data_IF_374051285317
#
_entry.id   IF_374051285317
#
_cell.length_a   1.000
_cell.length_b   1.000
_cell.length_c   1.000
_cell.angle_alpha   90.00
_cell.angle_beta   90.00
_cell.angle_gamma   90.00
#
_symmetry.space_group_name_H-M   'P 1'
#
loop_
_entity.id
_entity.type
_entity.pdbx_description
1 polymer ?
#
# COMPACT_ATOMS: atom_id res chain seq x y z
N UNK A 1 9.45 -14.91 -2.39
CA UNK A 1 9.75 -14.43 -3.47
C UNK A 1 8.67 -13.41 -3.86
N UNK A 2 8.31 -12.42 -4.24
CA UNK A 2 6.90 -11.99 -4.57
C UNK A 2 6.78 -11.41 -6.24
N UNK A 3 5.96 -12.42 -6.63
CA UNK A 3 5.72 -12.76 -8.62
C UNK A 3 5.87 -10.81 -9.20
N UNK A 4 7.00 -11.30 -9.63
CA UNK A 4 7.50 -10.14 -11.02
C UNK A 4 5.80 -9.34 -11.15
N UNK A 5 4.75 -9.83 -11.69
CA UNK A 5 3.23 -9.00 -11.69
C UNK A 5 2.85 -8.17 -10.99
N UNK A 6 2.64 -9.19 -9.65
CA UNK A 6 2.29 -7.94 -8.75
C UNK A 6 3.63 -6.98 -8.59
N UNK A 7 4.63 -6.86 -8.15
CA UNK A 7 5.52 -6.09 -8.22
C UNK A 7 5.52 -4.98 -8.89
N UNK A 8 5.28 -5.55 -10.46
CA UNK A 8 5.61 -4.61 -11.58
C UNK A 8 4.29 -3.07 -11.43
N UNK A 9 2.57 -4.66 -10.97
CA UNK A 9 1.67 -3.73 -10.62
C UNK A 9 1.55 -2.74 -9.75
N UNK A 10 2.18 -3.05 -8.93
CA UNK A 10 2.64 -1.79 -7.35
C UNK A 10 3.43 -1.09 -7.86
N UNK A 11 4.69 -1.01 -8.20
CA UNK A 11 5.26 0.05 -8.91
C UNK A 11 4.80 1.18 -9.62
N UNK A 12 3.97 0.24 -10.58
CA UNK A 12 3.20 0.82 -11.90
C UNK A 12 1.85 2.58 -11.26
N UNK A 13 1.40 2.07 -10.04
CA UNK A 13 0.08 2.89 -9.34
C UNK A 13 0.91 3.81 -8.53
N UNK A 14 0.52 4.81 -8.16
CA UNK A 14 0.69 5.71 -7.26
C UNK A 14 -0.19 6.20 -5.98
N UNK A 15 -1.18 6.09 -6.30
CA UNK A 15 -2.23 5.85 -4.68
C UNK A 15 -3.06 4.79 -4.29
N UNK A 16 -2.42 4.70 -3.00
CA UNK A 16 -3.30 3.81 -2.44
C UNK A 16 -4.54 3.85 -1.40
N UNK A 17 -5.41 2.86 -1.51
CA UNK A 17 -6.25 3.31 -0.42
C UNK A 17 -6.12 2.41 1.09
N UNK A 18 -5.81 3.32 1.71
CA UNK A 18 -5.39 2.34 3.42
C UNK A 18 -6.75 2.34 4.14
N UNK A 19 -6.68 0.65 4.64
CA UNK A 19 -7.92 0.74 5.71
C UNK A 19 -7.53 0.25 7.00
N UNK A 20 -7.48 1.61 7.60
CA UNK A 20 -7.55 1.28 9.28
C UNK A 20 -8.59 0.85 10.17
N UNK A 21 -8.39 0.20 11.66
CA UNK A 21 -9.71 0.19 12.24
C UNK A 21 -8.87 0.89 13.36
N UNK A 22 -10.73 1.46 13.97
CA UNK A 22 -11.06 1.89 15.62
C UNK A 22 -10.34 1.08 16.61
N UNK A 23 -10.47 1.27 17.85
CA UNK A 23 -10.20 0.54 18.98
C UNK A 23 -11.85 0.11 19.06
N UNK A 24 -12.86 0.11 18.88
CA UNK A 24 -14.11 -0.62 18.73
C UNK A 24 -14.78 -1.37 17.38
N UNK A 25 -13.77 -1.46 16.72
CA UNK A 25 -13.51 -2.30 15.31
C UNK A 25 -14.35 -2.06 14.38
N UNK A 26 -14.29 -0.38 14.25
CA UNK A 26 -15.04 0.19 12.69
C UNK A 26 -14.12 0.62 12.00
N UNK A 27 -14.13 -0.16 10.69
CA UNK A 27 -13.22 0.30 9.67
C UNK A 27 -13.37 1.78 8.86
N UNK A 28 -12.35 1.88 8.76
CA UNK A 28 -12.15 3.61 7.68
C UNK A 28 -10.89 3.49 6.53
N UNK A 29 -10.92 4.20 5.90
CA UNK A 29 -9.67 3.81 4.77
C UNK A 29 -9.81 6.15 4.58
N UNK A 30 -8.75 5.83 3.50
CA UNK A 30 -7.94 7.10 3.41
C UNK A 30 -7.20 6.99 1.95
N UNK A 31 -7.21 7.87 1.08
CA UNK A 31 -6.03 7.46 0.13
C UNK A 31 -4.67 8.24 0.18
N UNK A 32 -3.69 7.93 -0.27
CA UNK A 32 -2.82 8.16 0.31
C UNK A 32 -1.32 7.63 -1.18
N UNK A 33 -0.51 8.86 -1.33
CA UNK A 33 0.27 8.56 -2.59
C UNK A 33 1.61 7.57 -1.93
N UNK A 34 2.09 6.77 -2.69
CA UNK A 34 3.19 5.54 -1.69
C UNK A 34 3.93 5.59 -3.18
N UNK A 35 5.36 5.11 -2.62
CA UNK A 35 6.50 4.69 -3.37
C UNK A 35 6.56 3.03 -2.27
N UNK A 36 7.15 2.29 -3.67
CA UNK A 36 7.10 1.22 -3.17
C UNK A 36 8.51 0.59 -3.28
N UNK A 37 8.97 -0.17 -2.03
CA UNK A 37 10.88 -0.60 -1.75
C UNK A 37 10.52 -2.30 -2.47
N UNK A 38 10.59 -2.43 -3.95
CA UNK A 38 10.52 -3.81 -3.97
C UNK A 38 11.31 -4.53 -3.37
N UNK A 39 13.14 -4.41 -2.92
CA UNK A 39 13.94 -5.14 -1.89
C UNK A 39 13.36 -5.42 -0.98
N UNK A 40 12.53 -4.40 -0.30
CA UNK A 40 12.25 -4.45 1.19
C UNK A 40 10.57 -5.26 1.63
N UNK A 41 10.01 -5.00 0.02
CA UNK A 41 8.63 -5.22 0.39
C UNK A 41 8.07 -4.60 1.00
N UNK A 42 8.12 -3.36 1.07
CA UNK A 42 7.50 -1.92 1.94
C UNK A 42 6.52 -1.18 1.05
N UNK A 43 5.45 -0.65 1.38
CA UNK A 43 4.86 0.23 0.74
C UNK A 43 5.15 1.65 1.69
N UNK A 44 5.38 2.69 1.31
CA UNK A 44 5.65 3.88 2.06
C UNK A 44 5.27 5.28 1.41
N UNK A 45 4.39 6.10 2.30
CA UNK A 45 3.47 6.54 2.20
C UNK A 45 3.82 7.94 3.33
N UNK A 46 3.07 8.82 3.22
CA UNK A 46 3.21 9.72 4.42
C UNK A 46 1.87 10.08 4.99
N UNK A 47 1.84 10.26 6.58
CA UNK A 47 0.16 10.70 6.91
C UNK A 47 0.36 11.70 8.11
N UNK A 48 -0.33 12.89 8.23
CA UNK A 48 -0.02 13.52 9.62
C UNK A 48 -0.54 13.15 10.30
N UNK A 49 -0.12 13.21 11.79
CA UNK A 49 -0.30 12.36 13.11
C UNK A 49 -1.28 12.88 13.11
N UNK A 50 -2.16 13.90 12.95
CA UNK A 50 -3.26 14.79 13.62
C UNK A 50 -4.34 13.75 12.60
N UNK A 51 -4.31 12.99 11.86
CA UNK A 51 -5.25 12.43 10.70
C UNK A 51 -5.95 11.31 11.58
N UNK A 52 -7.31 10.90 11.27
CA UNK A 52 -7.58 9.48 11.65
C UNK A 52 -6.46 8.19 11.42
N UNK A 53 -6.82 8.30 10.49
CA UNK A 53 -6.04 6.67 10.34
C UNK A 53 -4.42 6.97 10.44
N UNK A 54 -3.68 7.49 10.82
CA UNK A 54 -2.44 7.78 11.54
C UNK A 54 -2.69 7.25 13.21
N UNK A 55 -3.97 8.11 14.17
CA UNK A 55 -4.07 7.74 15.10
C UNK A 55 -4.34 6.44 15.13
N UNK A 56 -5.40 6.05 14.64
CA UNK A 56 -5.59 4.41 14.40
C UNK A 56 -4.61 3.53 14.58
N UNK A 57 -3.34 3.44 12.94
CA UNK A 57 -2.12 3.12 13.05
C UNK A 57 -1.50 2.98 14.29
N UNK A 58 -1.57 4.19 15.05
CA UNK A 58 -1.07 3.97 16.08
C UNK A 58 -1.48 3.23 17.73
N UNK A 59 -2.04 2.95 17.17
CA UNK A 59 -3.23 1.90 18.50
C UNK A 59 -3.45 0.25 17.70
N UNK A 60 -3.29 0.40 16.34
CA UNK A 60 -3.71 -1.35 15.71
C UNK A 60 -3.05 -0.55 14.36
N UNK A 61 -1.53 -1.48 14.49
CA UNK A 61 -1.13 -1.89 13.49
C UNK A 61 -1.08 -2.43 12.16
N UNK A 62 -2.63 -3.45 12.47
CA UNK A 62 -3.34 -3.82 11.42
C UNK A 62 -3.77 -3.37 10.68
N UNK A 63 -2.95 -3.23 9.49
CA UNK A 63 -4.32 -2.45 7.96
C UNK A 63 -4.49 -3.16 6.79
N UNK A 64 -4.93 -2.24 5.72
CA UNK A 64 -5.16 -3.44 4.66
C UNK A 64 -5.03 -2.04 3.56
N UNK A 65 -4.52 -2.77 2.48
CA UNK A 65 -4.05 -1.79 0.80
C UNK A 65 -4.99 -1.87 0.30
N UNK A 66 -5.79 -1.56 -0.94
CA UNK A 66 -6.48 -1.76 -1.88
C UNK A 66 -5.76 -0.54 -3.28
N UNK A 67 -5.26 -1.35 -4.24
CA UNK A 67 -4.76 -0.17 -5.35
C UNK A 67 -5.33 -0.71 -6.52
N UNK A 68 -6.08 -0.17 -7.62
CA UNK A 68 -6.94 -0.19 -8.10
C UNK A 68 -6.83 0.31 -9.65
N UNK A 69 -6.73 -0.48 -10.94
CA UNK A 69 -6.66 0.23 -11.90
C UNK A 69 -7.96 0.35 -12.31
N UNK A 70 -8.30 1.80 -12.45
CA UNK A 70 -9.41 2.92 -13.02
C UNK A 70 -9.99 2.09 -14.42
N UNK A 71 -10.87 1.48 -14.17
CA UNK A 71 -11.24 1.49 -15.93
C UNK A 71 -13.11 0.71 -15.84
N UNK A 72 -13.65 1.16 -17.20
CA UNK A 72 -14.79 0.85 -17.02
C UNK A 72 -15.01 -0.28 -17.89
N UNK A 73 -14.01 -0.58 -18.56
CA UNK A 73 -14.07 -2.43 -19.37
C UNK A 73 -13.99 -3.39 -18.04
N UNK A 74 -15.07 -4.30 -17.75
CA UNK A 74 -14.85 -5.31 -17.10
C UNK A 74 -13.69 -6.35 -17.47
N UNK A 75 -13.74 -6.66 -18.65
CA UNK A 75 -11.99 -7.35 -19.00
C UNK A 75 -11.05 -7.10 -18.55
N UNK A 76 -10.67 -5.63 -17.98
CA UNK A 76 -9.54 -4.96 -18.06
C UNK A 76 -9.28 -5.14 -16.61
N UNK A 77 -10.25 -4.99 -15.58
CA UNK A 77 -10.00 -5.03 -14.44
C UNK A 77 -9.18 -5.24 -13.61
N UNK A 78 -7.92 -4.62 -12.75
CA UNK A 78 -6.80 -4.90 -12.50
C UNK A 78 -7.17 -4.37 -10.80
N UNK A 79 -6.47 -4.90 -9.81
CA UNK A 79 -6.57 -4.85 -8.27
C UNK A 79 -5.35 -5.51 -7.66
N UNK A 80 -5.03 -4.87 -6.45
CA UNK A 80 -4.01 -5.87 -5.74
C UNK A 80 -4.71 -5.45 -4.26
N UNK A 81 -4.97 -6.22 -3.39
CA UNK A 81 -5.51 -6.43 -2.42
C UNK A 81 -4.47 -6.80 -0.83
N UNK A 82 -3.53 -6.22 -0.17
CA UNK A 82 -2.70 -6.35 0.88
C UNK A 82 -3.62 -6.27 2.03
N UNK A 83 -3.04 -7.19 3.18
CA UNK A 83 -2.86 -7.05 4.10
C UNK A 83 -1.42 -7.26 4.70
N UNK A 84 -1.18 -6.08 6.17
CA UNK A 84 0.15 -5.97 6.05
C UNK A 84 0.19 -5.65 7.74
N UNK A 85 1.50 -4.83 8.08
CA UNK A 85 1.82 -4.43 9.37
C UNK A 85 2.38 -2.82 9.08
N UNK A 86 1.60 -1.98 9.63
CA UNK A 86 1.99 -0.38 9.68
C UNK A 86 3.12 -0.49 10.32
N UNK A 87 4.33 0.43 10.29
CA UNK A 87 4.94 0.82 11.39
C UNK A 87 5.18 2.02 10.80
N UNK A 88 6.34 3.33 11.70
CA UNK A 88 7.15 4.31 11.08
C UNK A 88 8.22 3.95 10.33
N UNK A 89 8.19 5.00 9.44
CA UNK A 89 9.27 4.51 7.90
C UNK A 89 10.80 5.33 9.00
N UNK A 90 11.76 4.34 8.59
CA UNK A 90 13.19 4.84 8.53
C UNK A 90 13.67 6.15 7.68
N UNK A 91 14.59 6.19 7.87
CA UNK A 91 15.40 7.45 7.00
C UNK A 91 15.47 6.96 5.52
N UNK A 92 15.78 5.80 4.97
CA UNK A 92 15.54 4.76 3.80
C UNK A 92 14.20 4.49 3.26
N UNK A 93 13.58 4.94 4.13
CA UNK A 93 12.31 5.07 3.61
C UNK A 93 11.59 6.42 3.04
N UNK A 94 11.90 7.46 4.09
CA UNK A 94 12.20 8.39 3.41
C UNK A 94 12.80 9.11 2.32
N UNK A 95 13.87 8.66 1.45
CA UNK A 95 14.83 8.53 0.57
C UNK A 95 14.17 7.81 -0.83
N UNK A 96 13.63 6.63 -0.44
CA UNK A 96 12.56 6.21 -1.48
C UNK A 96 11.72 6.84 -1.42
N UNK A 97 10.64 7.52 -0.83
CA UNK A 97 9.72 7.99 -0.85
C UNK A 97 9.94 9.71 -1.63
N UNK A 98 11.13 10.36 -1.01
CA UNK A 98 11.64 11.53 -2.00
C UNK A 98 12.13 11.65 -3.23
N UNK A 99 12.73 10.24 -3.76
CA UNK A 99 12.92 9.75 -4.72
C UNK A 99 11.71 9.50 -5.89
N UNK A 100 10.63 9.27 -6.16
CA UNK A 100 9.57 8.89 -6.28
C UNK A 100 8.83 10.75 -6.58
N UNK A 101 8.82 10.91 -5.12
CA UNK A 101 7.60 12.83 -5.27
C UNK A 101 9.31 13.36 -4.61
N UNK A 102 9.82 14.23 -5.57
CA UNK A 102 11.02 15.19 -5.04
C UNK A 102 10.52 16.43 -4.21
N UNK A 103 9.34 16.45 -5.11
CA UNK A 103 8.70 18.35 -4.22
C UNK A 103 8.27 17.88 -2.40
N UNK A 104 8.36 16.47 -2.34
CA UNK A 104 7.82 16.56 -1.10
C UNK A 104 8.83 16.78 0.23
N UNK A 105 10.55 17.01 -0.73
CA UNK A 105 11.16 17.38 0.42
C UNK A 105 11.58 18.64 0.86
N UNK A 106 10.63 19.34 0.45
CA UNK A 106 10.48 20.74 1.45
C UNK A 106 9.64 20.94 2.56
N UNK A 107 8.77 19.84 2.59
CA UNK A 107 7.91 19.81 3.83
C UNK A 107 8.69 18.34 4.95
N UNK A 108 8.22 18.93 5.94
CA UNK A 108 8.36 17.70 6.99
C UNK A 108 7.52 16.40 6.87
N UNK A 109 7.92 15.51 7.10
CA UNK A 109 7.13 14.59 6.52
C UNK A 109 7.25 13.49 7.72
N UNK A 110 5.84 12.68 7.53
CA UNK A 110 5.82 11.96 9.06
C UNK A 110 5.96 10.42 7.81
N UNK A 111 6.91 9.83 7.82
CA UNK A 111 6.90 8.81 6.74
C UNK A 111 6.40 6.93 7.69
N UNK A 112 5.31 6.54 7.11
CA UNK A 112 4.87 5.29 7.43
C UNK A 112 4.91 4.44 6.63
N UNK A 113 5.34 2.79 6.89
CA UNK A 113 5.45 1.58 5.96
C UNK A 113 5.17 0.83 6.62
N UNK A 114 4.23 0.22 5.27
CA UNK A 114 3.84 -1.30 5.41
C UNK A 114 3.93 -2.19 4.88
N UNK A 115 4.42 -3.41 5.86
CA UNK A 115 5.29 -5.03 5.58
C UNK A 115 3.77 -5.32 5.00
N UNK A 116 3.37 -6.01 3.70
CA UNK A 116 2.89 -6.71 3.47
C UNK A 116 2.67 -8.12 4.54
N UNK A 117 1.87 -8.95 4.59
CA UNK A 117 1.76 -10.14 4.93
C UNK A 117 1.43 -11.15 4.01
N UNK A 118 0.11 -10.26 3.30
CA UNK A 118 -0.50 -11.47 2.42
C UNK A 118 -0.81 -10.38 1.08
N UNK A 119 -0.68 -10.85 -0.21
CA UNK A 119 -1.15 -9.90 -1.60
C UNK A 119 -1.99 -10.73 -2.21
N UNK A 120 -2.82 -10.45 -2.95
CA UNK A 120 -3.62 -11.12 -3.58
C UNK A 120 -3.66 -9.61 -4.96
N UNK A 121 -3.28 -10.29 -5.87
CA UNK A 121 -3.61 -9.26 -7.29
C UNK A 121 -4.39 -10.03 -8.24
N UNK A 122 -5.89 -9.66 -8.74
CA UNK A 122 -6.98 -9.93 -9.27
C UNK A 122 -6.42 -9.47 -10.84
N UNK A 123 -6.12 -9.79 -12.05
CA UNK A 123 -6.38 -9.81 -13.37
C UNK A 123 -6.95 -9.97 -14.06
N UNK A 124 -8.53 -9.80 -14.70
CA UNK A 124 -8.98 -10.41 -15.73
C UNK A 124 -8.37 -10.45 -17.02
N UNK A 125 -7.28 -9.14 -17.28
CA UNK A 125 -6.86 -10.21 -18.35
C UNK A 125 -5.70 -10.91 -18.98
N UNK A 126 -5.53 -11.51 -17.67
CA UNK A 126 -4.87 -12.74 -17.64
C UNK A 126 -5.70 -14.29 -17.67
N UNK A 127 -7.07 -13.88 -17.51
CA UNK A 127 -8.41 -14.66 -17.63
C UNK A 127 -9.14 -14.07 -16.41
N UNK A 128 -10.74 -14.32 -17.05
CA UNK A 128 -11.44 -13.57 -15.93
C UNK A 128 -11.61 -14.31 -14.47
N UNK A 129 -11.48 -13.14 -13.52
CA UNK A 129 -11.18 -13.63 -12.21
C UNK A 129 -9.74 -14.36 -12.05
N UNK A 130 -8.90 -14.24 -12.69
CA UNK A 130 -7.52 -14.67 -12.17
C UNK A 130 -6.29 -13.91 -11.14
N UNK A 131 -6.01 -14.97 -10.26
CA UNK A 131 -6.04 -14.09 -9.18
C UNK A 131 -4.04 -14.99 -9.11
N UNK A 132 -3.48 -14.13 -8.60
CA UNK A 132 -1.76 -14.19 -7.98
C UNK A 132 -1.76 -13.86 -6.47
N UNK A 133 -1.55 -14.54 -5.70
CA UNK A 133 -1.38 -14.83 -4.30
C UNK A 133 0.36 -15.14 -3.92
N UNK A 134 0.33 -14.05 -2.94
CA UNK A 134 1.92 -14.01 -1.89
C UNK A 134 1.41 -14.13 -0.21
N UNK A 135 1.76 -14.65 0.31
CA UNK A 135 2.20 -14.82 1.38
C UNK A 135 3.46 -14.51 2.12
N UNK A 136 3.16 -14.36 3.20
CA UNK A 136 4.92 -13.81 3.59
C UNK A 136 5.21 -15.22 4.58
N UNK A 137 4.58 -15.59 4.52
CA UNK A 137 5.06 -17.12 5.30
C UNK A 137 5.45 -18.26 4.21
N UNK A 138 5.44 -18.05 3.41
CA UNK A 138 6.17 -18.97 1.92
C UNK A 138 7.75 -18.96 2.08
#
# INVERSE_FOLDING_TARGET
MVDKRIVDFIKRHHVLTLATVSGNGEPYCAACFYAYDKEQNRLIFTSDDSTRHAQEMLQNANVAIGITLETRIVGKVQGVQICGVAERGCDEDRKIYIKRFPYAAVAPLNIWAVKPTFIKLTDNTLGFGKKLIWNSQE
#
